data_IF_584150736158
#
_entry.id   IF_584150736158
#
_cell.length_a   1.000
_cell.length_b   1.000
_cell.length_c   1.000
_cell.angle_alpha   90.00
_cell.angle_beta   90.00
_cell.angle_gamma   90.00
#
_symmetry.space_group_name_H-M   'P 1'
#
loop_
_entity.id
_entity.type
_entity.pdbx_description
1 polymer ?
#
# COMPACT_ATOMS: atom_id res chain seq x y z
N UNK A 1 -11.17 6.28 -5.60
CA UNK A 1 -10.02 6.22 -5.54
C UNK A 1 -8.97 6.96 -5.80
N UNK A 2 -9.33 8.01 -7.16
CA UNK A 2 -8.35 9.18 -7.61
C UNK A 2 -8.76 10.25 -6.48
N UNK A 3 -9.81 10.59 -6.49
CA UNK A 3 -10.33 12.00 -5.60
C UNK A 3 -9.38 11.86 -3.84
N UNK A 4 -9.53 10.56 -3.62
CA UNK A 4 -8.81 10.23 -2.73
C UNK A 4 -7.28 11.12 -2.26
N UNK A 5 -6.99 9.88 -3.53
CA UNK A 5 -5.25 10.55 -3.56
C UNK A 5 -4.98 11.79 -3.91
N UNK A 6 -5.46 12.65 -4.97
CA UNK A 6 -5.66 13.96 -4.87
C UNK A 6 -5.29 14.64 -3.51
N UNK A 7 -6.65 14.20 -2.74
CA UNK A 7 -6.72 15.14 -1.36
C UNK A 7 -8.10 16.18 -1.13
N UNK A 8 -9.03 15.89 -1.41
CA UNK A 8 -9.90 16.75 -1.36
C UNK A 8 -10.03 17.48 -0.23
N UNK A 9 -9.40 17.49 1.08
CA UNK A 9 -8.80 18.05 2.00
C UNK A 9 -7.18 18.74 1.91
N UNK A 10 -7.35 20.18 2.82
CA UNK A 10 -5.94 20.47 2.61
C UNK A 10 -4.70 19.43 3.30
N UNK A 11 -3.63 19.63 3.54
CA UNK A 11 -3.31 19.13 4.80
C UNK A 11 -3.19 19.70 5.77
N UNK A 12 -3.25 18.58 6.95
CA UNK A 12 -4.05 18.68 8.27
C UNK A 12 -2.80 19.64 8.80
N UNK A 13 -3.83 20.47 9.86
CA UNK A 13 -3.05 22.01 10.45
C UNK A 13 -2.04 21.33 11.48
N UNK A 14 -2.21 20.25 12.25
CA UNK A 14 -1.17 19.27 12.71
C UNK A 14 -0.04 18.86 11.65
N UNK A 15 0.07 18.46 10.83
CA UNK A 15 0.86 17.99 10.04
C UNK A 15 1.75 19.28 9.36
N UNK A 16 1.11 20.34 9.07
CA UNK A 16 1.49 21.74 8.56
C UNK A 16 1.65 22.68 9.87
N UNK A 17 1.74 22.44 11.13
CA UNK A 17 2.61 23.09 12.12
C UNK A 17 3.48 21.98 12.77
N UNK A 18 3.75 20.97 12.41
CA UNK A 18 4.85 19.86 12.48
C UNK A 18 5.90 19.61 11.35
N UNK A 19 5.71 20.34 10.04
CA UNK A 19 6.52 21.17 9.22
C UNK A 19 7.23 22.42 9.65
N UNK A 20 6.36 23.39 10.08
CA UNK A 20 6.93 24.43 10.54
C UNK A 20 7.87 24.62 11.60
N UNK A 21 7.30 23.96 12.47
CA UNK A 21 8.41 23.39 13.80
C UNK A 21 9.62 22.99 13.60
N UNK A 22 9.62 21.76 12.22
CA UNK A 22 10.55 21.07 11.82
C UNK A 22 11.53 21.96 10.95
N UNK A 23 11.38 23.35 10.78
CA UNK A 23 12.40 24.19 9.70
C UNK A 23 12.06 24.68 8.31
N UNK A 24 11.01 23.98 8.11
CA UNK A 24 10.10 24.10 7.00
C UNK A 24 9.71 25.70 6.67
N UNK A 25 10.17 26.38 5.88
CA UNK A 25 9.34 28.18 5.95
C UNK A 25 7.55 27.86 6.00
N UNK A 26 7.60 29.25 6.97
CA UNK A 26 6.26 29.36 6.63
C UNK A 26 5.34 30.02 5.41
N UNK A 27 6.23 30.30 4.70
CA UNK A 27 5.38 30.34 3.17
C UNK A 27 5.85 29.44 2.12
N UNK A 28 6.10 28.10 2.73
CA UNK A 28 6.28 26.82 1.54
C UNK A 28 5.49 26.18 2.20
N UNK A 29 4.86 26.44 3.49
CA UNK A 29 4.11 25.99 4.35
C UNK A 29 2.48 26.41 3.57
N UNK A 30 2.08 27.57 3.50
CA UNK A 30 1.34 28.35 3.40
C UNK A 30 0.60 28.02 1.82
N UNK A 31 2.03 27.89 1.30
CA UNK A 31 1.35 27.64 -0.64
C UNK A 31 1.10 26.41 -0.40
N UNK A 32 1.10 25.17 0.37
CA UNK A 32 0.77 23.77 -0.18
C UNK A 32 -0.94 23.98 -0.16
N UNK A 33 -2.05 23.93 -1.15
CA UNK A 33 -3.28 24.31 -1.34
C UNK A 33 -3.79 22.94 -1.16
N UNK A 34 -3.41 21.59 -1.06
CA UNK A 34 -3.96 20.25 -1.41
C UNK A 34 -3.25 19.31 0.12
N UNK A 35 -3.54 18.12 0.13
CA UNK A 35 -2.89 17.21 1.20
C UNK A 35 -1.71 17.07 0.22
N UNK A 36 -1.83 16.75 -0.75
CA UNK A 36 -0.25 17.09 -1.45
C UNK A 36 0.83 17.51 -1.21
N UNK A 37 2.05 17.27 -1.10
CA UNK A 37 3.35 18.15 -1.50
C UNK A 37 4.17 18.14 -2.39
N UNK A 38 3.41 17.03 -3.73
CA UNK A 38 4.09 17.40 -5.07
C UNK A 38 3.49 16.40 -5.87
N UNK A 39 3.01 17.04 -6.83
CA UNK A 39 1.56 15.95 -8.09
C UNK A 39 2.57 16.26 -9.29
N UNK A 40 2.01 14.96 -9.82
CA UNK A 40 2.46 14.44 -11.64
C UNK A 40 1.87 13.61 -12.08
N UNK A 41 1.48 13.31 -13.53
CA UNK A 41 0.91 12.35 -14.35
C UNK A 41 1.69 12.28 -15.54
N UNK A 42 1.34 10.90 -16.25
CA UNK A 42 1.60 10.34 -16.94
C UNK A 42 0.59 10.18 -18.28
N UNK A 43 0.59 10.85 -19.42
CA UNK A 43 -0.62 10.74 -20.10
C UNK A 43 -2.10 11.44 -19.43
N UNK A 44 -1.73 12.07 -18.01
CA UNK A 44 -3.15 12.51 -17.54
C UNK A 44 -2.70 14.24 -16.80
N UNK A 45 -3.37 14.75 -16.71
CA UNK A 45 -3.35 16.23 -15.86
C UNK A 45 -3.77 15.43 -14.62
N UNK A 46 -2.96 15.82 -13.19
CA UNK A 46 -3.58 15.20 -11.81
C UNK A 46 -4.56 15.91 -11.75
N UNK A 47 -5.04 16.94 -11.92
CA UNK A 47 -5.89 18.36 -11.69
C UNK A 47 -6.75 17.04 -12.00
N UNK A 48 -6.60 17.21 -13.43
CA UNK A 48 -8.28 16.47 -13.78
C UNK A 48 -8.02 14.57 -14.01
N UNK A 49 -7.66 14.12 -13.30
CA UNK A 49 -7.02 12.75 -12.99
C UNK A 49 -8.36 12.15 -13.49
N UNK A 50 -9.32 12.43 -12.54
CA UNK A 50 -10.46 11.76 -12.46
C UNK A 50 -11.42 11.76 -13.33
N UNK A 51 -11.83 13.01 -14.11
CA UNK A 51 -12.51 13.17 -15.22
C UNK A 51 -11.99 12.68 -16.24
N UNK A 52 -10.57 12.64 -16.76
CA UNK A 52 -9.69 12.27 -17.71
C UNK A 52 -9.59 10.97 -18.01
N UNK A 53 -9.36 10.02 -16.88
CA UNK A 53 -9.38 8.80 -16.68
C UNK A 53 -10.97 8.22 -16.96
N UNK A 54 -11.63 8.70 -16.40
CA UNK A 54 -13.06 8.07 -16.77
C UNK A 54 -13.59 8.41 -18.35
N UNK A 55 -12.89 9.43 -18.86
CA UNK A 55 -13.63 9.20 -20.30
C UNK A 55 -13.07 8.26 -20.88
N UNK A 56 -11.26 8.00 -20.83
CA UNK A 56 -10.61 7.24 -21.34
C UNK A 56 -10.93 5.82 -21.18
N UNK A 57 -11.55 5.28 -19.82
CA UNK A 57 -12.22 3.94 -19.80
C UNK A 57 -13.88 3.97 -20.92
N UNK A 58 -14.50 4.89 -20.93
CA UNK A 58 -15.62 4.89 -21.24
C UNK A 58 -15.19 4.78 -23.19
N UNK A 59 -14.03 5.40 -23.80
CA UNK A 59 -13.87 5.36 -25.14
C UNK A 59 -13.46 3.84 -25.46
N UNK A 60 -12.53 3.29 -23.97
CA UNK A 60 -12.35 2.10 -24.24
C UNK A 60 -13.12 0.91 -24.01
N UNK A 61 -14.64 1.13 -24.07
CA UNK A 61 -15.53 0.62 -23.24
C UNK A 61 -15.62 -0.71 -22.11
N UNK A 62 -14.19 0.07 -21.21
CA UNK A 62 -13.48 -0.87 -19.99
C UNK A 62 -15.07 -0.87 -18.82
N UNK A 63 -15.98 -1.63 -18.73
CA UNK A 63 -16.93 -1.75 -18.27
C UNK A 63 -16.65 -2.32 -16.63
N UNK A 64 -15.42 -2.59 -15.98
CA UNK A 64 -15.93 -3.31 -14.93
C UNK A 64 -15.67 -2.79 -13.48
N UNK A 65 -16.08 -3.02 -12.30
CA UNK A 65 -15.99 -2.04 -11.47
C UNK A 65 -14.66 -1.88 -10.71
N UNK A 66 -13.56 -2.44 -10.80
CA UNK A 66 -12.57 -2.06 -10.87
C UNK A 66 -11.53 -0.76 -12.20
N UNK A 67 -12.16 0.69 -11.04
CA UNK A 67 -11.85 1.96 -11.89
C UNK A 67 -10.21 2.16 -12.38
N UNK A 68 -9.26 1.41 -11.26
CA UNK A 68 -7.73 2.32 -11.12
C UNK A 68 -7.04 1.37 -10.09
N UNK A 69 -5.93 1.05 -10.77
CA UNK A 69 -4.72 0.15 -9.32
C UNK A 69 -4.47 1.45 -8.89
N UNK A 70 -4.24 1.48 -7.39
CA UNK A 70 -3.27 1.98 -6.65
C UNK A 70 -1.80 1.45 -6.35
N UNK A 71 -1.12 1.81 -5.94
CA UNK A 71 0.26 1.68 -5.45
C UNK A 71 0.74 2.85 -4.53
N UNK A 72 0.79 2.23 -3.29
CA UNK A 72 2.08 2.82 -2.33
C UNK A 72 3.44 2.81 -2.84
N UNK A 73 4.00 3.57 -2.77
CA UNK A 73 5.59 3.56 -2.65
C UNK A 73 6.28 4.54 -1.92
N UNK A 74 6.88 4.26 -0.63
CA UNK A 74 6.90 5.11 0.62
C UNK A 74 8.43 4.77 0.82
N UNK A 75 9.25 6.09 0.99
CA UNK A 75 11.02 6.34 1.93
C UNK A 75 11.10 6.40 3.13
N UNK A 76 12.44 5.75 3.32
CA UNK A 76 12.77 5.92 5.11
C UNK A 76 13.61 7.39 5.19
N UNK A 77 13.14 8.02 5.86
CA UNK A 77 13.89 9.45 6.67
C UNK A 77 15.56 9.16 6.60
N UNK A 78 16.14 8.10 6.02
CA UNK A 78 17.57 8.27 5.73
C UNK A 78 18.09 8.36 4.15
N UNK A 79 16.58 8.24 3.38
CA UNK A 79 16.44 8.42 2.12
C UNK A 79 15.92 9.90 1.27
N UNK A 80 15.37 9.97 2.32
CA UNK A 80 14.54 11.57 1.69
C UNK A 80 13.65 11.97 2.93
N UNK A 81 14.21 13.41 3.21
CA UNK A 81 13.88 14.26 4.16
C UNK A 81 12.39 14.45 4.21
N UNK A 82 11.20 14.68 4.89
CA UNK A 82 10.29 15.48 4.63
C UNK A 82 10.29 16.83 5.08
N UNK A 83 11.12 17.26 6.06
CA UNK A 83 11.33 18.55 5.90
C UNK A 83 11.95 19.14 4.96
N UNK A 84 12.45 18.55 3.77
CA UNK A 84 13.54 18.86 2.78
C UNK A 84 12.37 19.18 1.65
N UNK A 85 11.73 20.24 1.09
CA UNK A 85 10.95 20.54 0.07
C UNK A 85 11.67 20.28 -1.30
N UNK A 86 12.74 19.59 -1.20
CA UNK A 86 13.41 19.55 -2.86
C UNK A 86 13.30 17.77 -2.48
N UNK A 87 13.27 17.12 -1.75
CA UNK A 87 12.64 15.73 -1.76
C UNK A 87 11.26 15.66 -2.06
N UNK A 88 10.06 16.20 -1.55
CA UNK A 88 8.81 16.43 -1.95
C UNK A 88 8.92 15.94 -3.60
N UNK A 89 9.83 17.02 -4.41
CA UNK A 89 9.81 16.79 -5.77
C UNK A 89 10.63 15.44 -6.00
N UNK A 90 11.48 15.51 -5.65
CA UNK A 90 11.99 14.16 -5.65
C UNK A 90 11.48 12.78 -5.42
N UNK A 91 10.93 12.68 -4.38
CA UNK A 91 9.95 11.51 -4.24
C UNK A 91 8.90 11.38 -5.23
N UNK A 92 8.24 12.57 -5.75
CA UNK A 92 6.88 12.38 -6.72
C UNK A 92 8.32 11.61 -8.34
N UNK A 93 8.83 12.37 -8.36
CA UNK A 93 9.98 11.54 -9.93
C UNK A 93 9.80 10.37 -9.58
N UNK A 94 10.50 9.82 -8.49
CA UNK A 94 10.90 8.74 -8.31
C UNK A 94 9.38 7.48 -8.74
N UNK A 95 8.38 8.26 -8.37
CA UNK A 95 6.88 7.62 -8.35
C UNK A 95 6.36 7.26 -9.76
N UNK A 96 6.86 8.92 -10.45
CA UNK A 96 6.85 8.85 -11.78
C UNK A 96 7.15 7.84 -12.64
N UNK A 97 8.85 7.85 -12.30
CA UNK A 97 9.90 6.98 -13.19
C UNK A 97 9.26 4.93 -12.72
N UNK A 98 8.78 4.97 -10.77
CA UNK A 98 8.27 3.42 -11.17
C UNK A 98 6.75 3.62 -12.10
N UNK A 99 6.13 4.63 -12.18
CA UNK A 99 4.75 4.66 -12.84
C UNK A 99 4.71 4.14 -14.39
N UNK A 100 6.02 4.58 -14.78
CA UNK A 100 6.61 4.15 -16.53
C UNK A 100 7.03 3.01 -16.74
N UNK A 101 7.91 2.51 -15.78
CA UNK A 101 8.13 1.33 -16.41
C UNK A 101 6.72 -0.05 -15.19
N UNK A 102 6.23 0.50 -14.27
CA UNK A 102 5.19 -0.51 -14.08
C UNK A 102 4.33 -0.91 -15.02
N UNK A 103 3.89 0.49 -15.53
CA UNK A 103 2.32 0.75 -16.29
C UNK A 103 2.21 1.55 -17.40
N UNK A 104 3.36 0.75 -19.10
CA UNK A 104 3.57 0.92 -19.62
C UNK A 104 2.22 1.83 -20.80
N UNK A 105 1.97 2.99 -21.02
CA UNK A 105 1.05 2.91 -22.11
C UNK A 105 -0.15 3.09 -21.12
N UNK A 106 -0.16 3.42 -19.92
CA UNK A 106 -1.08 3.57 -19.24
C UNK A 106 -1.32 4.83 -18.02
N UNK A 107 -2.38 5.16 -18.67
CA UNK A 107 -2.45 6.95 -18.08
C UNK A 107 -2.15 6.71 -16.06
N UNK A 108 -1.68 7.44 -15.95
CA UNK A 108 -0.84 7.24 -14.02
C UNK A 108 -0.68 8.79 -13.60
N UNK A 109 -1.78 8.99 -12.93
CA UNK A 109 -1.55 10.07 -11.62
C UNK A 109 -0.25 9.94 -10.11
N UNK A 110 0.41 11.00 -9.94
CA UNK A 110 1.32 10.60 -8.50
C UNK A 110 1.18 11.35 -7.88
N UNK A 111 0.85 11.26 -6.53
CA UNK A 111 0.56 12.19 -5.52
C UNK A 111 1.52 12.19 -4.17
N UNK A 112 2.27 12.83 -3.87
CA UNK A 112 3.05 12.54 -3.12
C UNK A 112 2.31 13.24 -1.49
N UNK A 113 2.29 12.61 -0.83
CA UNK A 113 1.91 13.05 0.75
C UNK A 113 3.51 12.43 1.39
N UNK A 114 3.36 13.27 2.95
CA UNK A 114 4.06 13.04 4.01
C UNK A 114 2.98 13.12 4.98
N UNK A 115 1.92 12.61 5.18
CA UNK A 115 0.69 12.40 6.43
C UNK A 115 0.62 10.87 6.83
N UNK A 116 1.11 10.73 8.23
CA UNK A 116 0.61 9.79 9.21
C UNK A 116 1.87 9.55 10.16
N UNK A 117 1.48 8.99 10.90
CA UNK A 117 2.42 8.46 12.49
C UNK A 117 3.91 9.29 11.96
N UNK A 118 4.38 8.64 11.40
CA UNK A 118 6.11 9.02 10.89
C UNK A 118 6.30 10.19 10.10
N UNK A 119 5.74 11.18 9.15
CA UNK A 119 5.81 12.43 8.26
C UNK A 119 6.21 11.75 7.32
N UNK A 120 6.47 10.15 6.75
CA UNK A 120 7.64 9.57 5.67
C UNK A 120 6.95 10.26 4.23
N UNK A 121 7.39 10.50 3.43
CA UNK A 121 7.45 10.79 2.05
C UNK A 121 6.85 9.64 1.73
N UNK A 122 5.70 9.41 1.10
CA UNK A 122 5.19 8.52 0.07
C UNK A 122 4.44 8.70 -0.97
N UNK A 123 4.41 8.21 -2.19
CA UNK A 123 3.32 8.48 -3.30
C UNK A 123 2.22 7.76 -3.41
N UNK A 124 1.21 7.82 -3.61
CA UNK A 124 -0.21 7.34 -4.37
C UNK A 124 -0.29 7.59 -5.86
N UNK A 125 0.12 6.21 -6.45
CA UNK A 125 0.50 5.82 -7.55
C UNK A 125 -0.58 5.92 -8.51
N UNK A 126 -1.62 6.02 -9.13
CA UNK A 126 -3.06 5.89 -9.68
C UNK A 126 -3.17 5.46 -10.62
N UNK A 127 -2.57 4.28 -11.29
CA UNK A 127 -3.15 3.45 -12.64
C UNK A 127 -4.37 3.62 -13.01
N UNK A 128 -4.54 3.75 -14.35
CA UNK A 128 -5.89 3.94 -14.73
C UNK A 128 -6.12 2.36 -15.51
N UNK A 129 -7.34 1.75 -15.84
CA UNK A 129 -7.39 0.70 -16.34
C UNK A 129 -7.12 0.43 -17.89
N UNK A 130 -7.46 1.38 -18.60
CA UNK A 130 -7.24 0.74 -20.09
C UNK A 130 -5.71 1.22 -20.65
N UNK A 131 -5.10 0.07 -21.21
CA UNK A 131 -3.84 0.81 -21.98
C UNK A 131 -4.34 1.26 -23.23
N UNK A 132 -3.83 2.24 -23.04
CA UNK A 132 -3.91 3.68 -24.43
C UNK A 132 -3.84 3.09 -25.51
N UNK A 133 -2.80 2.08 -25.94
CA UNK A 133 -2.58 1.38 -27.64
C UNK A 133 -3.86 0.28 -27.72
N UNK A 134 -3.93 -0.42 -26.96
CA UNK A 134 -4.73 -1.62 -26.79
C UNK A 134 -6.02 -1.92 -26.09
N UNK A 135 -6.23 -1.22 -25.35
CA UNK A 135 -7.69 -1.18 -24.62
C UNK A 135 -7.46 -2.17 -23.46
N UNK A 136 -6.57 -3.05 -23.31
CA UNK A 136 -6.69 -4.21 -22.23
C UNK A 136 -6.37 -3.71 -21.01
N UNK A 137 -7.16 -4.26 -19.88
CA UNK A 137 -7.19 -3.74 -18.48
C UNK A 137 -5.79 -4.14 -18.13
N UNK A 138 -5.05 -3.09 -17.21
CA UNK A 138 -3.90 -3.59 -16.58
C UNK A 138 -4.09 -4.51 -16.01
N UNK A 139 -3.30 -5.53 -15.85
CA UNK A 139 -3.40 -6.74 -15.31
C UNK A 139 -2.46 -6.96 -13.62
N UNK A 140 -2.72 -7.23 -12.73
CA UNK A 140 -2.40 -7.39 -11.32
C UNK A 140 -2.10 -8.86 -10.68
N UNK A 141 -2.46 -9.87 -11.39
CA UNK A 141 -1.46 -10.64 -10.82
C UNK A 141 -0.15 -11.28 -10.80
N UNK A 142 0.10 -11.22 -9.74
CA UNK A 142 1.94 -11.37 -9.17
C UNK A 142 2.20 -9.88 -8.64
N UNK A 143 1.68 -8.96 -8.53
CA UNK A 143 2.44 -7.37 -8.88
C UNK A 143 3.47 -7.20 -7.89
N UNK A 144 3.00 -7.50 -5.88
CA UNK A 144 3.73 -6.93 -5.49
C UNK A 144 5.65 -7.80 -5.69
N UNK A 145 5.74 -8.79 -5.94
CA UNK A 145 7.23 -9.26 -6.65
C UNK A 145 7.36 -8.42 -7.29
N UNK A 146 6.88 -8.24 -8.40
CA UNK A 146 7.45 -7.63 -9.52
C UNK A 146 7.81 -5.75 -9.73
N UNK A 147 6.57 -5.45 -8.78
CA UNK A 147 6.76 -4.14 -8.73
C UNK A 147 8.10 -4.00 -7.61
N UNK A 148 7.75 -4.53 -6.41
CA UNK A 148 9.18 -4.45 -5.52
C UNK A 148 10.15 -4.54 -6.32
N UNK A 149 10.75 -5.06 -7.15
CA UNK A 149 11.86 -5.62 -7.74
C UNK A 149 12.19 -4.18 -8.81
N UNK A 150 10.97 -3.82 -8.90
CA UNK A 150 11.25 -2.52 -10.38
C UNK A 150 11.43 -1.11 -9.67
N UNK A 151 10.70 -1.62 -7.95
CA UNK A 151 11.03 -0.16 -7.18
C UNK A 151 12.47 -0.10 -6.64
N UNK A 152 13.20 -1.43 -6.15
CA UNK A 152 14.46 -1.45 -6.15
C UNK A 152 15.10 -0.84 -7.33
N UNK A 153 15.12 -1.25 -8.48
CA UNK A 153 15.87 -0.90 -9.23
C UNK A 153 15.80 0.49 -9.72
N UNK A 154 14.73 1.40 -9.44
CA UNK A 154 14.50 2.87 -9.55
C UNK A 154 15.07 2.94 -8.34
N UNK A 155 15.13 2.76 -6.73
CA UNK A 155 15.72 3.37 -5.66
C UNK A 155 17.23 3.14 -5.94
N UNK A 156 18.12 1.86 -6.11
CA UNK A 156 18.98 1.95 -6.41
C UNK A 156 19.78 2.83 -7.33
N UNK A 157 18.94 3.30 -8.50
CA UNK A 157 19.57 3.78 -9.55
C UNK A 157 19.38 5.39 -9.17
N UNK A 158 18.96 5.58 -8.07
CA UNK A 158 19.41 6.81 -7.08
C UNK A 158 19.87 6.92 -6.17
N UNK A 159 20.59 5.76 -5.99
CA UNK A 159 21.79 5.91 -4.88
C UNK A 159 20.96 5.69 -3.49
N UNK A 160 19.54 5.30 -3.35
CA UNK A 160 18.36 4.70 -2.26
C UNK A 160 18.25 3.02 -2.13
N UNK A 161 18.36 3.34 -0.33
CA UNK A 161 18.38 2.17 0.07
C UNK A 161 17.34 1.09 -0.05
N UNK A 162 17.70 -0.09 -0.12
CA UNK A 162 16.16 -0.83 -0.27
C UNK A 162 16.28 -1.70 0.87
N UNK A 163 14.79 -2.51 1.05
CA UNK A 163 14.56 -3.50 2.25
C UNK A 163 15.65 -4.67 2.44
N UNK A 164 15.99 -5.21 2.95
CA UNK A 164 17.30 -6.37 2.97
C UNK A 164 16.00 -7.51 3.41
N UNK A 165 15.48 -8.35 2.49
CA UNK A 165 14.82 -9.25 2.22
C UNK A 165 15.11 -10.38 3.36
N UNK A 166 16.38 -10.71 3.51
CA UNK A 166 17.10 -11.36 4.20
C UNK A 166 16.40 -11.54 5.76
N UNK A 167 16.89 -10.35 6.41
CA UNK A 167 15.98 -9.81 7.68
C UNK A 167 14.81 -9.59 7.87
N UNK A 168 13.94 -9.70 6.83
CA UNK A 168 12.64 -9.42 7.16
C UNK A 168 11.94 -10.70 7.96
N UNK A 169 11.01 -10.00 9.19
CA UNK A 169 10.58 -10.92 10.06
C UNK A 169 9.80 -12.09 9.53
N UNK A 170 10.04 -13.22 9.96
CA UNK A 170 9.50 -14.35 9.33
C UNK A 170 7.66 -13.96 10.10
N UNK A 171 7.56 -13.43 10.79
CA UNK A 171 5.94 -12.88 10.79
C UNK A 171 5.70 -11.57 10.72
N UNK A 172 4.41 -11.50 9.78
CA UNK A 172 4.38 -10.02 8.93
C UNK A 172 3.39 -9.33 10.79
N UNK A 173 3.31 -8.08 10.97
CA UNK A 173 2.08 -7.94 11.61
C UNK A 173 1.68 -6.60 10.90
N UNK A 174 0.75 -5.98 11.50
CA UNK A 174 -0.44 -4.58 10.91
C UNK A 174 0.42 -3.54 11.78
N UNK A 175 0.00 -2.91 11.28
CA UNK A 175 0.60 -0.91 11.86
C UNK A 175 -0.33 -1.08 13.25
N UNK A 176 -2.03 -1.80 13.07
CA UNK A 176 -2.51 -1.72 15.07
C UNK A 176 -1.65 -2.70 15.78
N UNK A 177 -0.99 -3.77 15.41
CA UNK A 177 -0.33 -4.75 16.16
C UNK A 177 0.81 -4.29 16.51
N UNK A 178 1.44 -3.07 15.94
CA UNK A 178 2.75 -2.77 16.32
C UNK A 178 2.71 -1.75 17.14
N UNK A 179 1.45 -0.96 17.12
CA UNK A 179 0.61 0.55 17.67
C UNK A 179 0.93 -0.40 19.53
N UNK A 180 -0.58 -1.20 19.59
CA UNK A 180 -1.22 -1.74 20.52
C UNK A 180 0.16 -2.23 21.32
N UNK A 181 0.92 -2.87 20.79
CA UNK A 181 2.47 -3.56 21.40
C UNK A 181 3.39 -2.27 21.46
N UNK A 182 3.34 -0.86 21.06
CA UNK A 182 4.02 -0.23 21.74
C UNK A 182 3.60 0.68 22.89
N UNK A 183 2.50 0.65 23.30
CA UNK A 183 1.47 1.26 23.84
C UNK A 183 1.39 0.30 25.28
N UNK A 184 2.32 -0.84 25.25
CA UNK A 184 2.37 -2.02 26.06
C UNK A 184 1.01 -2.53 26.30
N UNK A 185 0.19 -2.22 25.25
CA UNK A 185 -1.28 -2.99 25.40
C UNK A 185 -1.50 -4.25 24.94
N UNK A 186 -2.49 -5.06 25.38
CA UNK A 186 -2.80 -6.34 24.80
C UNK A 186 -2.78 -6.59 23.18
N UNK A 187 -1.91 -7.63 22.47
CA UNK A 187 -2.21 -7.97 21.38
C UNK A 187 -2.80 -9.91 21.21
N UNK A 188 -4.27 -9.57 21.07
CA UNK A 188 -5.08 -10.82 20.86
C UNK A 188 -4.24 -11.64 20.19
N UNK A 189 -4.11 -11.24 18.78
CA UNK A 189 -3.09 -12.33 17.77
C UNK A 189 -1.95 -12.64 18.40
N UNK A 190 -1.10 -12.02 19.38
CA UNK A 190 0.32 -12.76 19.70
C UNK A 190 -0.13 -13.60 20.84
N UNK A 191 -1.19 -13.35 21.39
CA UNK A 191 -2.05 -14.49 22.63
C UNK A 191 -2.33 -15.64 21.49
N UNK A 192 -2.75 -15.43 21.01
CA UNK A 192 -3.64 -16.31 20.19
C UNK A 192 -2.36 -17.53 19.08
N UNK A 193 -1.53 -16.71 18.41
CA UNK A 193 -0.30 -17.12 18.06
C UNK A 193 0.48 -17.88 19.11
N UNK A 194 1.05 -17.30 20.46
CA UNK A 194 1.63 -18.21 21.64
C UNK A 194 0.94 -19.24 21.89
N UNK A 195 -0.42 -19.47 21.98
CA UNK A 195 -1.18 -20.56 22.41
C UNK A 195 -0.93 -21.57 21.60
N UNK A 196 -1.38 -21.39 20.28
CA UNK A 196 -0.67 -21.73 18.99
C UNK A 196 0.04 -22.86 19.09
N UNK A 197 1.27 -21.95 19.39
CA UNK A 197 3.01 -22.27 19.01
C UNK A 197 3.04 -23.32 19.92
N UNK A 198 2.69 -22.81 21.68
CA UNK A 198 2.93 -24.14 22.57
C UNK A 198 2.35 -25.10 22.25
N UNK A 199 1.17 -25.20 21.86
CA UNK A 199 0.53 -26.69 21.68
C UNK A 199 1.00 -27.15 20.14
N UNK A 200 1.54 -26.86 19.39
CA UNK A 200 2.20 -26.89 18.18
C UNK A 200 3.65 -27.67 18.68
N UNK A 201 4.29 -27.04 19.81
CA UNK A 201 5.47 -27.65 20.35
C UNK A 201 5.75 -28.59 21.12
N UNK A 202 4.24 -29.01 21.10
CA UNK A 202 3.81 -30.84 22.26
C UNK A 202 4.09 -31.66 21.62
N UNK A 203 5.41 -32.25 22.00
CA UNK A 203 5.99 -33.58 21.15
C UNK A 203 5.03 -34.98 21.42
N UNK A 204 3.94 -34.68 22.20
CA UNK A 204 3.09 -35.54 22.61
C UNK A 204 1.77 -36.02 21.97
N UNK A 205 1.73 -35.16 20.70
CA UNK A 205 0.53 -34.58 19.85
C UNK A 205 0.69 -35.31 18.51
N UNK A 206 0.02 -36.33 18.09
CA UNK A 206 -0.13 -37.56 17.64
C UNK A 206 -0.92 -37.24 15.99
N UNK A 207 -2.13 -36.59 16.62
CA UNK A 207 -3.33 -36.49 15.38
C UNK A 207 -3.73 -35.39 15.62
N UNK A 208 -4.45 -35.01 14.18
CA UNK A 208 -5.40 -34.04 14.35
C UNK A 208 -6.25 -33.65 15.30
N UNK A 209 -6.98 -35.04 15.47
CA UNK A 209 -8.03 -34.97 16.70
C UNK A 209 -7.23 -34.08 18.23
N UNK A 210 -6.01 -34.71 18.33
CA UNK A 210 -5.64 -34.16 19.26
C UNK A 210 -4.82 -32.59 19.32
N UNK A 211 -4.51 -32.28 18.27
CA UNK A 211 -4.41 -30.85 17.88
C UNK A 211 -5.81 -30.23 18.42
N UNK A 212 -6.91 -30.70 17.71
CA UNK A 212 -8.09 -29.86 17.67
C UNK A 212 -8.91 -29.50 18.99
N UNK A 213 -8.71 -31.15 19.86
CA UNK A 213 -9.09 -31.02 21.38
C UNK A 213 -7.93 -30.04 21.51
N UNK A 214 -7.10 -29.70 21.78
CA UNK A 214 -5.89 -28.83 22.59
C UNK A 214 -6.21 -27.63 22.41
N UNK A 215 -6.47 -26.98 21.10
CA UNK A 215 -6.39 -25.60 20.96
C UNK A 215 -8.88 -25.22 21.56
N UNK A 216 -9.43 -26.23 21.29
CA UNK A 216 -10.41 -25.98 22.12
C UNK A 216 -10.09 -25.56 24.06
N UNK A 217 -9.43 -26.50 24.80
CA UNK A 217 -8.98 -26.98 25.81
C UNK A 217 -8.37 -25.11 26.14
N UNK A 218 -7.55 -24.64 25.10
CA UNK A 218 -6.62 -23.25 25.32
C UNK A 218 -7.38 -22.32 25.25
N UNK A 219 -8.75 -22.64 24.92
CA UNK A 219 -9.67 -21.50 25.02
C UNK A 219 -9.81 -20.71 23.35
N UNK A 220 -9.38 -21.56 22.07
CA UNK A 220 -9.28 -21.00 20.77
C UNK A 220 -10.81 -21.93 20.28
N UNK A 221 -11.41 -21.22 19.92
CA UNK A 221 -12.62 -21.91 19.10
C UNK A 221 -12.34 -21.50 18.00
N UNK A 222 -12.48 -22.33 16.64
CA UNK A 222 -12.48 -22.08 15.61
C UNK A 222 -13.98 -23.09 14.23
N UNK A 223 -13.99 -22.69 13.54
CA UNK A 223 -15.32 -23.04 12.73
C UNK A 223 -14.66 -23.79 11.34
N UNK A 224 -15.07 -24.86 11.01
CA UNK A 224 -14.66 -25.30 9.84
C UNK A 224 -15.44 -24.96 8.81
N UNK A 225 -14.85 -24.89 7.23
CA UNK A 225 -15.62 -24.41 6.43
C UNK A 225 -15.25 -25.44 5.41
N UNK A 226 -15.68 -26.56 4.99
CA UNK A 226 -15.14 -27.54 4.26
C UNK A 226 -16.47 -26.80 2.72
N UNK A 227 -15.24 -26.36 1.92
CA UNK A 227 -15.68 -25.88 0.30
C UNK A 227 -14.45 -26.57 -0.30
N UNK A 228 -14.46 -27.57 -1.15
CA UNK A 228 -15.34 -27.90 -1.82
C UNK A 228 -15.32 -29.60 -2.07
N UNK A 229 -16.19 -29.92 -2.32
CA UNK A 229 -16.54 -31.37 -3.76
C UNK A 229 -17.93 -30.69 -4.33
N UNK A 230 -17.97 -30.44 -5.51
CA UNK A 230 -19.35 -30.69 -6.60
C UNK A 230 -19.19 -32.09 -7.10
N UNK A 231 -20.18 -31.87 -6.52
CA UNK A 231 -20.97 -34.00 -7.58
C UNK A 231 -22.60 -33.45 -7.98
N UNK A 232 -23.48 -33.13 -9.02
CA UNK A 232 -24.16 -33.37 -9.22
C UNK A 232 -24.63 -34.77 -9.31
N UNK A 233 -26.33 -34.65 -8.71
CA UNK A 233 -26.93 -35.96 -9.31
C UNK A 233 -28.40 -35.34 -8.93
N UNK A 234 -29.64 -35.56 -10.63
CA UNK A 234 -30.25 -35.16 -10.94
C UNK A 234 -30.78 -36.41 -10.27
N UNK A 235 -32.78 -36.61 -10.41
CA UNK A 235 -33.50 -37.84 -10.57
C UNK A 235 -34.09 -38.14 -9.58
N UNK A 236 -35.22 -37.86 -9.40
CA UNK A 236 -36.60 -37.64 -9.49
C UNK A 236 -37.15 -36.81 -10.12
#
# INVERSE_FOLDING_TARGET
MIDYAKGRDQLSESDKSWLIQNGVSIDIVDALDSRSVATSGVFVDPDYAKSQMKQTRELFQNTGSTEAMRVIQSFSHADLDPTNPADWQRCNDLGNELAQKMAPDHQVAVYTHLDGTGHKLHNHIIVNMPNLKTGKKYHHQNDFKRLSKLNDEVALAHGLSIIDREQAPAKRRTMAECQLKAKNEYVWKDDLRGRIDKIMGDATMSSYKDFSERLVRSGIIYNFSTTEVKTSHTSF
#
